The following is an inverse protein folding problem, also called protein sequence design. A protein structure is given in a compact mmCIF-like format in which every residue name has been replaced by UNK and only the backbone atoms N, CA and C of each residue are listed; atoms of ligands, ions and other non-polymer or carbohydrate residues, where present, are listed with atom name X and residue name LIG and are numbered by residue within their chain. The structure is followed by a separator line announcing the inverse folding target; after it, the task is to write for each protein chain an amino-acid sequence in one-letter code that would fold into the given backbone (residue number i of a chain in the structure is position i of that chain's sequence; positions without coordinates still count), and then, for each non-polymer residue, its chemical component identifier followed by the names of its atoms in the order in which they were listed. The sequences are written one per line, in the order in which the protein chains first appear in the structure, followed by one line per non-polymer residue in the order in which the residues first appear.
data_IF_702413656064
#
_entry.id   IF_702413656064
#
_cell.length_a   1.000
_cell.length_b   1.000
_cell.length_c   1.000
_cell.angle_alpha   90.00
_cell.angle_beta   90.00
_cell.angle_gamma   90.00
#
_symmetry.space_group_name_H-M   'P 1'
#
loop_
_entity.id
_entity.type
_entity.pdbx_description
1 polymer ?
#
# COMPACT_ATOMS: atom_id res chain seq x y z
N UNK A 1 35.11 -28.05 -3.57
CA UNK A 1 35.72 -26.42 -2.87
C UNK A 1 36.78 -26.75 -2.06
N UNK A 2 37.38 -25.34 -1.74
CA UNK A 2 38.55 -25.70 -0.64
C UNK A 2 37.89 -25.22 0.62
N UNK A 3 38.58 -25.58 2.12
CA UNK A 3 37.31 -25.74 3.52
C UNK A 3 37.19 -23.96 3.69
N UNK A 4 37.81 -22.90 3.41
CA UNK A 4 37.78 -21.60 3.12
C UNK A 4 37.02 -21.12 2.39
N UNK A 5 36.64 -21.16 1.47
CA UNK A 5 36.03 -20.98 0.65
C UNK A 5 34.85 -21.69 0.82
N UNK A 6 33.94 -22.54 1.56
CA UNK A 6 32.63 -22.98 2.46
C UNK A 6 32.59 -21.93 3.10
N UNK A 7 33.79 -21.96 4.57
CA UNK A 7 33.66 -21.01 5.41
C UNK A 7 33.43 -19.57 4.94
N UNK A 8 33.69 -18.63 4.04
CA UNK A 8 33.48 -17.79 3.23
C UNK A 8 32.07 -17.33 2.69
N UNK A 9 31.06 -18.70 2.18
CA UNK A 9 30.38 -18.73 2.02
C UNK A 9 29.38 -19.25 3.30
N UNK A 10 29.42 -19.77 3.77
CA UNK A 10 28.33 -19.81 4.77
C UNK A 10 28.03 -18.37 6.01
N UNK A 11 29.43 -18.14 5.80
CA UNK A 11 29.33 -16.64 6.61
C UNK A 11 28.90 -15.42 6.14
N UNK A 12 28.74 -15.32 4.61
CA UNK A 12 27.92 -14.17 3.92
C UNK A 12 26.87 -14.46 3.63
N UNK A 13 26.52 -16.12 3.56
CA UNK A 13 24.72 -16.56 3.88
C UNK A 13 24.30 -15.94 4.96
N UNK A 14 24.83 -16.44 6.18
CA UNK A 14 24.82 -16.17 7.56
C UNK A 14 24.03 -14.54 7.52
N UNK A 15 25.64 -13.50 7.31
CA UNK A 15 25.24 -12.53 7.10
C UNK A 15 23.59 -11.97 6.40
N UNK A 16 23.55 -12.31 5.14
CA UNK A 16 22.16 -12.18 4.29
C UNK A 16 21.18 -12.66 4.99
N UNK A 17 21.21 -13.96 5.96
CA UNK A 17 19.85 -13.97 6.22
C UNK A 17 19.71 -13.66 7.72
N UNK A 18 20.71 -12.57 8.35
CA UNK A 18 20.51 -11.77 9.91
C UNK A 18 20.21 -10.86 8.90
N UNK A 19 20.85 -9.24 7.88
CA UNK A 19 20.20 -8.49 7.29
C UNK A 19 18.87 -8.89 7.11
N UNK A 20 18.41 -9.77 6.08
CA UNK A 20 17.11 -10.05 5.17
C UNK A 20 16.25 -10.21 6.68
N UNK A 21 15.93 -10.97 8.20
CA UNK A 21 15.49 -10.92 9.17
C UNK A 21 15.47 -9.63 9.59
N UNK A 22 16.52 -8.43 9.71
CA UNK A 22 16.90 -6.92 10.41
C UNK A 22 15.26 -6.24 9.65
N UNK A 23 16.01 -6.57 8.08
CA UNK A 23 15.10 -5.42 7.22
C UNK A 23 13.66 -6.07 7.29
N UNK A 24 13.15 -7.07 7.11
CA UNK A 24 12.25 -7.29 7.59
C UNK A 24 11.15 -7.19 8.16
N UNK A 25 11.83 -6.83 9.71
CA UNK A 25 11.33 -6.67 10.95
C UNK A 25 11.47 -5.02 11.21
N UNK A 26 12.22 -4.14 10.97
CA UNK A 26 11.97 -2.96 10.71
C UNK A 26 11.09 -2.78 9.92
N UNK A 27 11.11 -2.99 8.36
CA UNK A 27 9.92 -2.70 8.23
C UNK A 27 8.96 -2.32 8.18
N UNK A 28 8.73 -3.44 9.05
CA UNK A 28 6.74 -3.32 9.35
C UNK A 28 6.90 -2.05 10.94
N UNK A 29 7.57 -1.66 11.17
CA UNK A 29 7.45 -0.46 12.09
C UNK A 29 6.83 0.50 10.85
N UNK A 30 5.68 1.09 10.88
CA UNK A 30 5.02 1.72 10.52
C UNK A 30 4.41 2.70 11.21
N UNK A 31 3.59 4.26 10.34
CA UNK A 31 3.36 4.95 10.95
C UNK A 31 1.36 4.43 11.25
N UNK A 32 1.22 4.55 12.11
CA UNK A 32 -0.76 3.71 12.46
C UNK A 32 -1.36 4.92 11.93
N UNK A 33 -2.42 4.58 11.69
CA UNK A 33 -3.79 5.80 12.14
C UNK A 33 -4.44 6.06 12.98
N UNK A 34 -4.73 7.37 13.39
CA UNK A 34 -5.94 8.08 14.15
C UNK A 34 -6.77 6.65 14.50
N UNK A 35 -7.48 6.36 15.89
CA UNK A 35 -8.56 5.96 15.47
C UNK A 35 -9.88 6.54 15.70
N UNK A 36 -9.91 7.49 14.86
CA UNK A 36 -10.87 8.10 13.98
C UNK A 36 -10.66 7.83 12.55
N UNK A 37 -9.07 8.20 11.89
CA UNK A 37 -9.28 7.35 10.68
C UNK A 37 -9.98 5.89 10.43
N UNK A 38 -9.29 4.97 11.80
CA UNK A 38 -9.03 3.52 11.76
C UNK A 38 -10.88 3.06 11.89
N UNK A 39 -11.34 3.71 12.21
CA UNK A 39 -13.33 3.72 12.32
C UNK A 39 -13.99 3.76 10.90
N UNK A 40 -13.21 4.67 10.01
CA UNK A 40 -13.87 4.37 8.78
C UNK A 40 -13.77 3.10 7.80
N UNK A 41 -12.36 2.60 7.92
CA UNK A 41 -12.50 1.30 7.43
C UNK A 41 -12.97 0.34 7.40
N UNK A 42 -13.38 0.14 8.43
CA UNK A 42 -14.12 -1.55 8.64
C UNK A 42 -14.98 -1.94 7.70
N UNK A 43 -15.70 -1.71 6.94
CA UNK A 43 -16.51 -2.06 6.35
C UNK A 43 -16.09 -2.18 4.81
N UNK A 44 -14.80 -1.15 4.29
CA UNK A 44 -14.51 -0.52 3.16
C UNK A 44 -13.33 -1.22 2.82
N UNK A 45 -13.24 -2.67 3.18
CA UNK A 45 -11.74 -3.61 2.62
C UNK A 45 -12.40 -4.31 1.48
N UNK A 46 -11.56 -4.41 0.50
CA UNK A 46 -11.97 -5.05 -0.62
C UNK A 46 -10.71 -5.46 -1.51
N UNK A 47 -10.71 -6.76 -1.69
CA UNK A 47 -9.25 -7.67 -2.01
C UNK A 47 -8.07 -7.07 -1.78
N UNK A 48 -8.07 -6.26 -0.16
CA UNK A 48 -6.93 -6.03 0.39
C UNK A 48 -6.97 -4.48 0.27
N UNK A 49 -7.32 -3.81 -0.71
CA UNK A 49 -7.63 -2.73 -0.74
C UNK A 49 -8.64 -1.88 -0.10
N UNK A 50 -8.48 0.05 0.16
CA UNK A 50 -9.25 0.33 1.05
C UNK A 50 -10.09 0.89 -0.09
N UNK A 51 -11.66 0.70 -0.04
CA UNK A 51 -12.16 1.43 -1.05
C UNK A 51 -13.27 1.88 -0.51
N UNK A 52 -13.66 3.36 -0.90
CA UNK A 52 -14.94 4.18 -0.99
C UNK A 52 -15.66 4.82 -1.82
N UNK A 53 -16.84 4.93 -1.99
CA UNK A 53 -17.55 5.25 -2.46
C UNK A 53 -18.47 4.11 -3.42
N UNK A 54 -19.18 4.47 -4.30
CA UNK A 54 -19.98 3.21 -5.39
C UNK A 54 -18.41 3.15 -6.55
N UNK A 55 -18.64 1.94 -6.75
CA UNK A 55 -17.79 1.24 -7.94
C UNK A 55 -18.30 1.58 -9.65
N UNK A 56 -19.79 2.07 -9.40
CA UNK A 56 -20.17 2.29 -10.81
C UNK A 56 -20.21 4.22 -10.57
N UNK A 57 -19.32 4.94 -9.96
CA UNK A 57 -18.88 6.48 -9.47
C UNK A 57 -18.11 6.47 -11.22
N UNK A 58 -18.27 7.66 -11.90
CA UNK A 58 -17.70 8.20 -13.38
C UNK A 58 -16.29 8.50 -12.99
N UNK A 59 -15.95 9.24 -11.79
CA UNK A 59 -14.50 9.39 -11.68
C UNK A 59 -13.99 8.63 -10.52
N UNK A 60 -12.97 8.19 -10.66
CA UNK A 60 -11.99 7.74 -9.55
C UNK A 60 -10.89 8.41 -9.23
N UNK A 61 -10.34 8.52 -7.87
CA UNK A 61 -8.99 8.62 -7.56
C UNK A 61 -8.39 7.57 -6.82
N UNK A 62 -7.40 7.19 -7.19
CA UNK A 62 -6.14 6.10 -6.59
C UNK A 62 -5.42 6.59 -5.71
N UNK A 63 -4.79 6.89 -4.56
CA UNK A 63 -4.54 7.06 -3.06
C UNK A 63 -3.34 6.47 -2.82
N UNK A 64 -1.97 7.08 -3.21
CA UNK A 64 -1.09 6.11 -2.15
C UNK A 64 -0.33 6.68 -1.39
N UNK A 65 -0.18 5.79 -0.33
CA UNK A 65 0.18 6.31 0.79
C UNK A 65 1.43 6.68 1.02
N UNK A 66 2.20 7.30 1.95
CA UNK A 66 3.72 7.73 2.00
C UNK A 66 4.53 6.68 2.53
N UNK A 67 5.63 6.84 2.05
CA UNK A 67 6.19 5.69 3.03
C UNK A 67 6.91 5.15 4.18
N UNK A 68 5.92 3.75 4.40
CA UNK A 68 5.37 3.10 5.70
C UNK A 68 4.77 3.85 6.16
N UNK A 69 3.68 4.82 6.07
CA UNK A 69 2.18 5.01 6.47
C UNK A 69 1.57 3.94 6.18
N UNK A 70 0.23 3.24 7.36
CA UNK A 70 -0.52 2.68 6.63
C UNK A 70 -1.44 3.09 6.12
N UNK A 71 -2.61 2.77 5.31
CA UNK A 71 -2.99 3.42 4.11
C UNK A 71 -4.35 3.81 4.87
N UNK A 72 -4.86 3.23 5.73
CA UNK A 72 -5.60 3.75 6.89
C UNK A 72 -5.88 5.02 7.42
N UNK A 73 -4.50 5.38 7.49
CA UNK A 73 -4.11 6.90 7.82
C UNK A 73 -5.06 8.39 7.19
N UNK A 74 -5.24 7.44 5.78
CA UNK A 74 -5.65 8.81 4.84
C UNK A 74 -7.53 8.33 4.53
N UNK A 75 -8.14 7.68 5.64
CA UNK A 75 -9.31 6.91 5.01
C UNK A 75 -10.36 8.29 5.06
N UNK A 76 -9.84 9.82 6.11
CA UNK A 76 -10.60 10.95 6.00
C UNK A 76 -10.80 11.10 4.71
N UNK A 77 -9.66 11.53 3.36
CA UNK A 77 -9.51 11.72 2.25
C UNK A 77 -10.51 10.64 1.20
N UNK A 78 -10.35 9.63 1.51
CA UNK A 78 -11.33 8.38 0.42
C UNK A 78 -13.11 8.81 1.47
N UNK A 79 -13.36 8.95 2.62
CA UNK A 79 -14.48 9.29 2.69
C UNK A 79 -14.91 10.68 2.53
N UNK A 80 -14.12 11.50 2.44
CA UNK A 80 -14.43 13.03 1.85
C UNK A 80 -14.60 13.32 0.27
N UNK A 81 -13.97 12.42 -0.56
CA UNK A 81 -14.23 12.15 -1.60
C UNK A 81 -15.30 11.38 -2.43
N UNK A 82 -15.63 9.84 -1.50
CA UNK A 82 -17.07 9.41 -1.62
C UNK A 82 -17.96 10.42 -1.34
N UNK A 83 -17.90 11.43 -0.45
CA UNK A 83 -19.50 11.64 -0.25
C UNK A 83 -19.32 12.98 -1.89
N UNK A 84 -18.40 13.56 -1.85
CA UNK A 84 -18.56 13.98 -3.77
C UNK A 84 -18.79 13.02 -5.04
N UNK A 85 -18.89 11.61 -4.71
CA UNK A 85 -20.00 10.73 -5.77
C UNK A 85 -18.61 10.35 -6.35
N UNK A 86 -17.77 10.38 -5.83
CA UNK A 86 -16.16 9.55 -6.13
C UNK A 86 -15.53 8.34 -5.93
N UNK A 87 -15.36 7.12 -6.65
CA UNK A 87 -14.56 5.84 -5.73
C UNK A 87 -13.34 6.27 -5.35
N UNK A 88 -12.98 5.96 -4.66
CA UNK A 88 -11.31 6.10 -3.84
C UNK A 88 -10.78 5.00 -3.24
N UNK A 89 -10.13 4.28 -4.36
CA UNK A 89 -8.95 3.22 -3.73
C UNK A 89 -7.90 3.60 -3.93
N UNK A 90 -7.75 2.98 -2.42
CA UNK A 90 -5.93 3.57 -1.39
C UNK A 90 -5.49 1.66 -1.65
N UNK A 91 -4.86 1.67 -2.95
CA UNK A 91 -4.16 0.13 -2.60
C UNK A 91 -3.32 -0.48 -1.50
N UNK A 92 -3.18 -1.79 -1.19
CA UNK A 92 -2.64 -2.45 -0.56
C UNK A 92 -1.01 -2.65 -0.99
N UNK A 93 -0.10 -1.82 -0.26
CA UNK A 93 1.10 -2.20 -0.59
C UNK A 93 2.46 -2.93 0.24
N UNK A 94 3.13 -3.38 -1.05
CA UNK A 94 4.16 -4.27 -0.47
C UNK A 94 4.95 -3.16 0.97
N UNK A 95 4.87 -4.29 2.21
CA UNK A 95 5.83 -3.14 3.62
C UNK A 95 5.30 -1.63 3.45
N UNK A 96 4.03 -1.46 2.95
CA UNK A 96 3.91 0.47 3.33
C UNK A 96 4.82 1.07 2.33
N UNK A 97 4.99 1.14 0.75
CA UNK A 97 5.98 1.64 0.21
C UNK A 97 5.45 1.25 -1.08
N UNK A 98 5.24 2.77 -1.61
CA UNK A 98 4.60 3.02 -2.92
C UNK A 98 5.04 2.76 -4.22
N UNK A 99 6.75 2.79 -3.43
CA UNK A 99 7.66 2.02 -5.02
C UNK A 99 7.62 0.57 -4.86
N UNK A 100 7.36 -0.21 -4.38
CA UNK A 100 7.29 -1.60 -4.57
C UNK A 100 5.70 -2.21 -5.14
N UNK A 101 4.63 -1.04 -5.32
CA UNK A 101 3.73 -1.67 -5.89
C UNK A 101 3.21 -0.55 -6.94
N UNK A 102 4.00 -0.01 -8.36
CA UNK A 102 3.92 0.44 -9.36
C UNK A 102 2.62 0.01 -9.77
N UNK A 103 2.72 -1.41 -10.31
CA UNK A 103 1.91 -2.04 -10.96
C UNK A 103 -0.02 -1.88 -10.57
N UNK A 104 -0.14 -1.67 -9.28
CA UNK A 104 -1.70 -0.92 -8.49
C UNK A 104 -2.47 -0.75 -9.02
N UNK A 105 -1.68 0.88 -9.72
CA UNK A 105 -2.71 1.70 -10.68
C UNK A 105 -3.39 0.94 -11.96
N UNK A 106 -3.05 0.25 -12.55
CA UNK A 106 -3.43 -0.71 -14.16
C UNK A 106 -4.09 -1.65 -13.15
N UNK A 107 -3.49 -2.71 -12.22
CA UNK A 107 -4.75 -3.31 -11.76
C UNK A 107 -6.24 -3.16 -11.14
N UNK A 108 -6.27 -1.85 -10.58
CA UNK A 108 -7.20 -0.79 -9.82
C UNK A 108 -8.16 -0.36 -11.05
N UNK A 109 -7.87 0.25 -12.15
CA UNK A 109 -8.08 0.47 -13.12
C UNK A 109 -9.16 -0.54 -13.88
N UNK A 110 -8.64 -2.30 -14.05
CA UNK A 110 -9.03 -3.40 -14.68
C UNK A 110 -10.32 -3.39 -14.16
N UNK A 111 -10.47 -3.25 -12.12
CA UNK A 111 -11.68 -3.64 -11.55
C UNK A 111 -12.48 -2.65 -11.68
N UNK A 112 -12.50 -1.72 -11.74
CA UNK A 112 -13.67 -0.57 -12.05
C UNK A 112 -13.63 0.03 -13.50
N UNK A 113 -14.93 -1.31 -14.27
CA UNK A 113 -14.40 -0.65 -15.72
C UNK A 113 -15.64 0.35 -16.01
N UNK A 114 -16.64 0.77 -15.05
CA UNK A 114 -17.48 2.24 -14.98
C UNK A 114 -17.07 3.34 -15.51
N UNK A 115 -15.42 2.90 -14.26
CA UNK A 115 -15.57 5.15 -14.04
C UNK A 115 -14.15 5.33 -15.55
N UNK A 116 -14.90 6.19 -15.87
CA UNK A 116 -13.99 7.09 -16.82
C UNK A 116 -13.21 7.76 -16.95
N UNK A 117 -12.66 8.36 -15.91
CA UNK A 117 -11.84 8.86 -15.31
C UNK A 117 -11.01 8.92 -14.37
N UNK A 118 -9.90 8.46 -14.24
CA UNK A 118 -9.15 8.17 -13.34
C UNK A 118 -7.89 9.44 -12.75
N UNK A 119 -7.61 10.07 -11.37
CA UNK A 119 -6.89 10.56 -10.85
C UNK A 119 -6.04 9.75 -10.35
N UNK A 120 -4.51 10.03 -10.09
CA UNK A 120 -3.67 9.53 -9.34
C UNK A 120 -2.96 10.30 -7.92
N UNK A 121 -3.39 9.73 -7.31
CA UNK A 121 -2.61 11.11 -6.10
C UNK A 121 -2.22 10.37 -5.02
N UNK A 122 -0.86 10.89 -4.26
CA UNK A 122 -0.21 10.34 -3.12
C UNK A 122 0.29 11.07 -2.20
N UNK A 123 1.00 11.00 -1.32
CA UNK A 123 1.64 11.60 -0.07
C UNK A 123 3.25 11.39 0.05
N UNK A 124 3.95 12.23 -0.22
CA UNK A 124 5.64 12.16 -0.16
C UNK A 124 5.91 11.10 -0.84
N UNK A 125 6.28 9.85 -0.74
CA UNK A 125 6.79 8.99 -1.78
C UNK A 125 5.34 8.21 -2.71
N UNK A 126 4.59 8.09 -1.81
CA UNK A 126 3.28 7.99 -2.85
C UNK A 126 3.05 8.70 -4.18
#
# INVERSE_FOLDING_TARGET
MKKWMKIVLYSLLGILLIGSITFLTWSQFTYKPTKEALSLVDDKKDEGNIVFGEKDAKIGVIFYQGAKVEAEAYSYLGKALAKEGHVVVMPKLPLNLAILGINAVDSVIEQYPEVQKWYVAGHSMG
#
